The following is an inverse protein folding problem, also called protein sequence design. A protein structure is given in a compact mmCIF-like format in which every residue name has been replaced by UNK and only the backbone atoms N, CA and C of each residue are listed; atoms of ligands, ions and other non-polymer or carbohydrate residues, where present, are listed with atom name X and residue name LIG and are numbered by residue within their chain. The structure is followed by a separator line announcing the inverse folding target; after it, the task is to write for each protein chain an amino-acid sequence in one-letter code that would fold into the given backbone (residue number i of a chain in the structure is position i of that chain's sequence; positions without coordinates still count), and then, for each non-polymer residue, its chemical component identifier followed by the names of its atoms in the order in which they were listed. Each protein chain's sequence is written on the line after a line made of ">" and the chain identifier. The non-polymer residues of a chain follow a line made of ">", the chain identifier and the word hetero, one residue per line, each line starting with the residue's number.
data_IF_290124900386
#
_entry.id   IF_290124900386
#
_cell.length_a   1.000
_cell.length_b   1.000
_cell.length_c   1.000
_cell.angle_alpha   90.00
_cell.angle_beta   90.00
_cell.angle_gamma   90.00
#
_symmetry.space_group_name_H-M   'P 1'
#
loop_
_entity.id
_entity.type
_entity.pdbx_description
1 polymer ?
#
# COMPACT_ATOMS: atom_id res chain seq x y z
N UNK A 1 5.26 8.73 -6.77
CA UNK A 1 4.37 8.45 -5.70
C UNK A 1 4.74 9.30 -4.15
N UNK A 2 3.45 9.92 -3.83
CA UNK A 2 3.86 10.29 -2.63
C UNK A 2 4.29 9.37 -1.68
N UNK A 3 5.09 9.67 -0.60
CA UNK A 3 5.65 9.03 0.26
C UNK A 3 4.48 8.74 1.03
N UNK A 4 4.05 6.91 1.27
CA UNK A 4 2.85 6.82 2.55
C UNK A 4 2.97 7.44 3.88
N UNK A 5 4.28 7.84 4.31
CA UNK A 5 4.47 8.16 5.57
C UNK A 5 6.53 9.25 5.05
N UNK A 6 6.07 10.06 6.36
CA UNK A 6 7.96 10.42 6.17
C UNK A 6 8.66 9.75 7.24
N UNK A 7 10.09 8.58 6.51
CA UNK A 7 10.96 7.94 7.32
C UNK A 7 11.61 8.69 7.80
N UNK A 8 11.57 10.01 7.40
CA UNK A 8 12.60 10.61 9.11
C UNK A 8 11.54 11.17 10.09
N UNK A 9 10.57 10.58 10.40
CA UNK A 9 9.68 11.30 11.41
C UNK A 9 10.31 10.98 13.03
N UNK A 10 10.58 11.42 14.18
CA UNK A 10 10.64 10.91 15.09
C UNK A 10 9.87 9.87 15.69
N UNK A 11 10.79 8.56 15.86
CA UNK A 11 9.84 7.88 16.74
C UNK A 11 9.12 8.16 17.67
N UNK A 12 7.52 7.84 17.96
CA UNK A 12 6.83 8.28 19.17
C UNK A 12 6.11 6.54 19.92
N UNK A 13 6.26 6.79 21.23
CA UNK A 13 5.42 5.74 21.86
C UNK A 13 4.51 5.50 21.38
N UNK A 14 3.70 4.52 21.07
CA UNK A 14 2.12 4.44 21.35
C UNK A 14 2.07 3.23 22.05
N UNK A 15 0.75 3.53 23.03
CA UNK A 15 -0.03 2.37 24.04
C UNK A 15 -0.98 2.29 23.03
N UNK A 16 -0.59 0.52 22.88
CA UNK A 16 -1.53 -0.53 21.95
C UNK A 16 -1.41 -1.90 23.03
N UNK A 17 -2.60 -1.90 22.79
CA UNK A 17 -3.27 -3.63 23.62
C UNK A 17 -2.89 -4.78 22.42
N UNK A 18 -2.14 -5.66 22.76
CA UNK A 18 -1.46 -6.93 21.78
C UNK A 18 -1.85 -8.43 22.90
N UNK A 19 -2.44 -9.49 21.99
CA UNK A 19 -2.35 -10.77 23.10
C UNK A 19 -1.18 -11.01 24.01
N UNK A 20 -0.82 -11.47 25.11
CA UNK A 20 0.41 -11.07 25.82
C UNK A 20 1.01 -12.85 25.63
N UNK A 21 -0.01 -13.81 24.98
CA UNK A 21 0.93 -15.30 24.26
C UNK A 21 1.60 -15.01 22.87
N UNK A 22 1.29 -14.12 22.21
CA UNK A 22 1.83 -13.22 20.93
C UNK A 22 3.26 -12.88 21.37
N UNK A 23 3.02 -11.72 22.61
CA UNK A 23 4.28 -10.80 22.97
C UNK A 23 5.56 -11.65 23.43
N UNK A 24 4.58 -12.71 24.13
CA UNK A 24 5.82 -13.83 24.70
C UNK A 24 6.61 -14.85 23.69
N UNK A 25 5.35 -15.42 22.85
CA UNK A 25 6.18 -16.13 21.75
C UNK A 25 7.29 -15.62 20.89
N UNK A 26 6.74 -14.30 20.14
CA UNK A 26 7.76 -13.03 19.80
C UNK A 26 9.13 -12.98 20.61
N UNK A 27 9.37 -12.87 21.55
CA UNK A 27 10.35 -12.71 22.35
C UNK A 27 11.12 -13.80 22.63
N UNK A 28 10.66 -14.47 22.57
CA UNK A 28 11.07 -16.08 22.85
C UNK A 28 12.08 -16.65 21.18
N UNK A 29 11.31 -15.79 20.70
CA UNK A 29 11.69 -16.44 19.14
C UNK A 29 13.26 -14.98 18.75
N UNK A 30 12.95 -13.99 19.72
CA UNK A 30 14.09 -12.96 19.31
C UNK A 30 13.63 -12.05 18.05
N UNK A 31 12.12 -12.06 18.15
CA UNK A 31 11.60 -10.87 17.10
C UNK A 31 11.21 -9.76 17.59
N UNK A 32 11.67 -9.10 16.61
CA UNK A 32 11.85 -7.31 16.97
C UNK A 32 10.65 -6.82 16.65
N UNK A 33 9.67 -6.47 17.87
CA UNK A 33 8.28 -6.08 17.91
C UNK A 33 8.42 -4.61 17.21
N UNK A 34 9.36 -3.74 17.54
CA UNK A 34 9.34 -2.54 16.87
C UNK A 34 9.57 -2.76 15.73
N UNK A 35 10.18 -3.35 14.68
CA UNK A 35 10.05 -3.15 13.47
C UNK A 35 9.19 -4.00 12.46
N UNK A 36 8.84 -4.97 13.39
CA UNK A 36 7.45 -6.14 12.85
C UNK A 36 6.42 -5.07 12.66
N UNK A 37 5.76 -4.59 14.24
CA UNK A 37 4.85 -3.48 13.88
C UNK A 37 4.86 -2.12 12.61
N UNK A 38 6.30 -1.87 12.77
CA UNK A 38 6.51 -0.49 11.83
C UNK A 38 6.03 -1.32 10.88
N UNK A 39 6.63 -2.15 10.13
CA UNK A 39 6.56 -2.85 8.77
C UNK A 39 5.21 -3.38 8.63
N UNK A 40 4.69 -4.01 9.62
CA UNK A 40 2.96 -4.15 9.30
C UNK A 40 1.74 -2.95 9.26
N UNK A 41 2.20 -1.76 9.83
CA UNK A 41 1.80 -0.33 9.56
C UNK A 41 2.16 -0.14 8.28
N UNK A 42 3.57 0.16 7.75
CA UNK A 42 3.43 0.14 6.24
C UNK A 42 2.88 -0.21 5.15
N UNK A 43 2.52 -1.33 5.43
CA UNK A 43 1.60 -2.29 4.51
C UNK A 43 0.36 -1.99 4.52
N UNK A 44 -0.11 -1.99 5.59
CA UNK A 44 -1.45 -2.08 5.95
C UNK A 44 -1.65 -0.27 4.75
N UNK A 45 -0.59 0.44 5.50
CA UNK A 45 -1.60 2.12 4.84
C UNK A 45 -0.79 1.94 3.44
N UNK A 46 -0.08 1.67 2.74
CA UNK A 46 -0.17 1.13 0.92
C UNK A 46 -1.50 0.65 0.56
N UNK A 47 -1.64 -0.43 1.36
CA UNK A 47 -2.75 -1.22 1.06
C UNK A 47 -3.99 -0.16 1.05
N UNK A 48 -4.12 0.80 2.14
CA UNK A 48 -5.07 1.79 2.17
C UNK A 48 -5.06 2.76 1.38
N UNK A 49 -3.99 3.44 0.92
CA UNK A 49 -3.99 4.24 -0.44
C UNK A 49 -4.33 3.68 -1.55
N UNK A 50 -3.94 2.81 -1.52
CA UNK A 50 -3.86 2.10 -3.29
C UNK A 50 -5.31 1.78 -3.27
N UNK A 51 -6.11 1.61 -2.23
CA UNK A 51 -7.84 1.28 -2.34
C UNK A 51 -8.61 2.45 -2.45
N UNK A 52 -7.79 3.57 -1.87
CA UNK A 52 -8.69 5.17 -1.97
C UNK A 52 -7.97 5.77 -3.44
N UNK A 53 -6.58 5.42 -4.14
CA UNK A 53 -6.20 6.17 -5.45
C UNK A 53 -7.42 5.31 -6.05
N UNK A 54 -7.43 4.05 -6.22
CA UNK A 54 -8.50 3.32 -6.96
C UNK A 54 -9.67 3.86 -7.16
N UNK A 55 -10.66 4.13 -5.71
CA UNK A 55 -11.74 4.55 -5.76
C UNK A 55 -12.03 5.98 -6.33
N UNK A 56 -10.83 6.79 -6.16
CA UNK A 56 -10.87 8.02 -6.56
C UNK A 56 -10.81 8.07 -7.94
N UNK A 57 -10.20 7.20 -8.58
CA UNK A 57 -10.25 7.51 -9.96
C UNK A 57 -10.36 6.47 -10.77
N UNK A 58 -11.64 5.59 -10.02
CA UNK A 58 -12.65 4.58 -10.78
C UNK A 58 -12.78 5.33 -12.37
N UNK A 59 -13.70 6.76 -12.17
CA UNK A 59 -14.20 7.32 -13.08
C UNK A 59 -13.83 7.79 -14.36
N UNK A 60 -11.92 7.95 -13.70
CA UNK A 60 -10.98 8.97 -14.61
C UNK A 60 -10.84 7.63 -15.96
N UNK A 61 -10.37 6.30 -15.24
CA UNK A 61 -9.82 5.12 -15.22
C UNK A 61 -11.43 3.99 -16.57
N UNK A 62 -11.88 4.67 -16.18
CA UNK A 62 -13.35 3.76 -17.12
C UNK A 62 -13.94 5.13 -18.07
N UNK A 63 -13.59 6.04 -17.93
CA UNK A 63 -14.12 6.67 -19.68
C UNK A 63 -12.35 6.45 -20.29
N UNK A 64 -11.01 6.25 -19.53
CA UNK A 64 -10.06 6.31 -20.61
C UNK A 64 -10.30 4.68 -20.91
N UNK A 65 -10.68 3.43 -20.46
CA UNK A 65 -10.58 2.64 -21.06
C UNK A 65 -11.83 2.38 -22.14
N UNK A 66 -13.18 2.92 -21.74
CA UNK A 66 -13.98 3.40 -22.73
C UNK A 66 -13.63 3.96 -24.09
N UNK A 67 -12.71 5.20 -24.17
CA UNK A 67 -11.80 6.16 -25.55
C UNK A 67 -11.06 4.81 -25.75
N UNK A 68 -10.30 4.08 -24.91
CA UNK A 68 -9.27 3.00 -25.72
C UNK A 68 -10.12 1.86 -26.53
N UNK A 69 -11.43 1.58 -25.75
CA UNK A 69 -11.91 0.50 -26.37
C UNK A 69 -12.57 0.86 -27.63
N UNK A 70 -13.09 2.67 -28.05
CA UNK A 70 -13.90 2.95 -28.99
C UNK A 70 -12.49 3.12 -29.86
N UNK A 71 -11.11 3.95 -29.89
CA UNK A 71 -10.52 4.51 -31.12
C UNK A 71 -8.97 3.80 -30.53
N UNK A 72 -9.04 2.43 -30.21
CA UNK A 72 -7.60 1.68 -30.05
C UNK A 72 -6.92 2.77 -29.19
N UNK A 73 -5.53 1.59 -28.99
CA UNK A 73 -3.87 2.95 -28.73
C UNK A 73 -3.48 3.83 -29.52
N UNK A 74 -2.69 4.62 -29.34
CA UNK A 74 -1.89 4.98 -30.46
C UNK A 74 -0.66 4.07 -30.80
N UNK A 75 -0.53 3.32 -30.16
CA UNK A 75 0.29 2.09 -30.49
C UNK A 75 -0.34 0.72 -31.35
N UNK A 76 -1.39 0.89 -31.80
CA UNK A 76 -2.17 -0.28 -32.77
C UNK A 76 -1.72 -0.61 -33.75
N UNK A 77 -1.34 0.48 -34.31
CA UNK A 77 -0.84 0.46 -35.73
C UNK A 77 0.76 0.28 -36.24
N UNK A 78 1.28 0.18 -34.83
CA UNK A 78 2.89 -0.34 -34.70
C UNK A 78 3.28 -2.11 -33.86
N UNK A 79 2.43 -2.41 -33.41
CA UNK A 79 2.57 -3.71 -33.45
C UNK A 79 2.89 -4.73 -34.10
N UNK A 80 4.26 -4.32 -34.91
CA UNK A 80 4.36 -5.48 -35.91
C UNK A 80 4.95 -6.93 -35.31
N UNK A 81 4.22 -7.75 -35.46
CA UNK A 81 4.83 -9.76 -35.08
C UNK A 81 6.17 -9.72 -35.56
#
# INVERSE_FOLDING_TARGET
>A
MRAAYNPNAPKRAANLSVNGDLLNKAKDLDINLSATLEQALIEALKKKQREQWLAENRKAISAYNEHVEAHGVFSDGLRGF
#
